data_IF_997717113365
#
_entry.id   IF_997717113365
#
_cell.length_a   1.000
_cell.length_b   1.000
_cell.length_c   1.000
_cell.angle_alpha   90.00
_cell.angle_beta   90.00
_cell.angle_gamma   90.00
#
_symmetry.space_group_name_H-M   'P 1'
#
loop_
_entity.id
_entity.type
_entity.pdbx_description
1 polymer ?
#
# COMPACT_ATOMS: atom_id res chain seq x y z
N UNK A 1 18.01 -23.21 19.69
CA UNK A 1 19.16 -22.80 18.68
C UNK A 1 19.51 -23.38 17.16
N UNK A 2 18.55 -23.68 16.64
CA UNK A 2 19.01 -25.10 15.50
C UNK A 2 17.92 -24.58 14.38
N UNK A 3 17.81 -23.53 13.84
CA UNK A 3 16.83 -23.53 13.29
C UNK A 3 16.94 -22.20 11.96
N UNK A 4 17.83 -21.74 12.36
CA UNK A 4 18.24 -20.06 11.66
C UNK A 4 19.72 -20.37 10.47
N UNK A 5 20.49 -21.48 10.67
CA UNK A 5 21.31 -21.77 10.00
C UNK A 5 21.21 -22.44 8.49
N UNK A 6 20.11 -22.84 8.26
CA UNK A 6 19.45 -23.42 7.13
C UNK A 6 18.94 -22.51 5.76
N UNK A 7 18.67 -21.46 6.58
CA UNK A 7 18.08 -20.35 5.16
C UNK A 7 19.25 -19.80 4.95
N UNK A 8 20.64 -19.51 5.63
CA UNK A 8 21.43 -18.89 5.27
C UNK A 8 22.67 -19.50 3.91
N UNK A 9 22.72 -20.66 4.32
CA UNK A 9 23.18 -21.89 3.07
C UNK A 9 22.21 -21.71 1.90
N UNK A 10 21.39 -21.35 1.69
CA UNK A 10 20.37 -21.56 0.25
C UNK A 10 20.59 -20.07 -0.33
N UNK A 11 20.61 -18.92 0.56
CA UNK A 11 21.35 -18.41 -0.39
C UNK A 11 23.10 -18.51 -0.74
N UNK A 12 23.70 -19.18 -0.37
CA UNK A 12 25.11 -19.00 -0.50
C UNK A 12 25.27 -19.90 -1.44
N UNK A 13 24.46 -21.41 -1.62
CA UNK A 13 24.61 -22.10 -2.75
C UNK A 13 24.10 -21.33 -4.07
N UNK A 14 23.03 -20.36 -4.25
CA UNK A 14 22.36 -19.87 -5.22
C UNK A 14 23.71 -19.22 -6.27
N UNK A 15 24.66 -18.49 -5.06
CA UNK A 15 25.73 -17.71 -6.05
C UNK A 15 27.00 -18.04 -6.20
N UNK A 16 27.08 -20.01 -5.43
CA UNK A 16 28.50 -20.51 -5.65
C UNK A 16 27.91 -21.55 -7.44
N UNK A 17 26.83 -21.62 -7.43
CA UNK A 17 26.17 -22.36 -8.44
C UNK A 17 26.19 -21.70 -9.93
N UNK A 18 26.29 -20.49 -10.30
CA UNK A 18 26.31 -19.07 -11.17
C UNK A 18 27.55 -19.03 -11.32
N UNK A 19 28.88 -19.67 -10.66
CA UNK A 19 29.94 -18.76 -11.65
C UNK A 19 31.11 -19.92 -11.92
N UNK A 20 30.88 -20.24 -13.54
CA UNK A 20 31.96 -20.69 -14.06
C UNK A 20 32.63 -19.99 -14.82
N UNK A 21 33.87 -19.56 -13.61
CA UNK A 21 34.98 -18.91 -14.34
C UNK A 21 35.69 -17.99 -13.42
N UNK A 22 36.77 -18.80 -12.56
CA UNK A 22 37.95 -18.29 -11.90
C UNK A 22 37.80 -16.55 -11.54
N UNK A 23 38.42 -17.21 -9.95
CA UNK A 23 39.27 -15.58 -9.45
C UNK A 23 38.42 -14.20 -8.83
N UNK A 24 37.51 -14.15 -8.61
CA UNK A 24 36.61 -13.00 -7.78
C UNK A 24 35.69 -13.26 -6.88
N UNK A 25 35.88 -14.60 -6.31
CA UNK A 25 34.84 -14.29 -5.45
C UNK A 25 34.54 -13.43 -3.91
N UNK A 26 33.29 -13.01 -4.04
CA UNK A 26 33.06 -12.04 -3.03
C UNK A 26 33.33 -12.91 -1.45
N UNK A 27 34.40 -11.81 -0.98
CA UNK A 27 34.95 -11.84 0.19
C UNK A 27 33.76 -11.34 1.42
N UNK A 28 33.43 -12.38 2.45
CA UNK A 28 32.25 -11.87 3.20
C UNK A 28 32.84 -12.05 4.88
N UNK A 29 32.40 -10.97 5.52
CA UNK A 29 33.25 -10.88 7.03
C UNK A 29 31.84 -11.26 8.13
N UNK A 30 31.93 -11.72 9.38
CA UNK A 30 30.84 -11.63 10.30
C UNK A 30 31.08 -11.29 11.58
N UNK A 31 30.33 -9.73 11.72
CA UNK A 31 31.14 -9.30 13.38
C UNK A 31 30.90 -9.83 14.36
N UNK A 32 30.77 -9.44 15.73
CA UNK A 32 30.10 -10.04 16.81
C UNK A 32 29.20 -9.67 16.94
N UNK A 33 27.91 -8.85 16.48
CA UNK A 33 26.83 -9.16 15.95
C UNK A 33 25.93 -9.56 15.23
N UNK A 34 26.98 -10.70 14.63
CA UNK A 34 26.26 -11.65 13.80
C UNK A 34 25.89 -11.03 12.29
N UNK A 35 25.96 -10.06 12.26
CA UNK A 35 25.85 -9.37 10.61
C UNK A 35 27.06 -9.32 9.75
N UNK A 36 26.50 -9.97 8.51
CA UNK A 36 27.46 -10.61 7.59
C UNK A 36 27.57 -9.20 6.50
N UNK A 37 29.10 -8.89 6.17
CA UNK A 37 29.43 -7.84 5.05
C UNK A 37 29.75 -8.65 4.20
N UNK A 38 29.00 -8.05 2.83
CA UNK A 38 30.03 -8.30 1.63
C UNK A 38 30.73 -7.47 0.82
N UNK A 39 32.03 -7.68 0.37
CA UNK A 39 33.08 -6.48 -0.10
C UNK A 39 32.84 -7.33 -1.25
N UNK A 40 32.58 -6.69 -2.65
CA UNK A 40 32.54 -6.58 -3.70
C UNK A 40 33.97 -6.24 -4.41
N UNK A 41 34.34 -6.45 -5.30
CA UNK A 41 35.54 -5.97 -6.09
C UNK A 41 34.86 -5.19 -6.97
N UNK A 42 35.33 -3.38 -7.31
CA UNK A 42 35.08 -3.03 -8.43
C UNK A 42 34.64 -3.54 -9.81
N UNK A 43 35.66 -4.23 -10.31
CA UNK A 43 35.40 -5.28 -11.42
C UNK A 43 34.31 -6.17 -11.35
N UNK A 44 34.16 -6.50 -10.45
CA UNK A 44 32.62 -7.65 -10.46
C UNK A 44 31.52 -6.29 -10.85
N UNK A 45 31.36 -5.25 -10.29
CA UNK A 45 29.91 -4.06 -10.33
C UNK A 45 29.87 -4.26 -12.01
N UNK A 46 30.98 -3.86 -12.85
CA UNK A 46 31.20 -3.37 -14.32
C UNK A 46 31.10 -4.53 -15.02
N UNK A 47 31.19 -5.87 -14.40
CA UNK A 47 30.86 -7.17 -15.43
C UNK A 47 29.21 -6.88 -15.33
N UNK A 48 28.59 -6.92 -14.41
CA UNK A 48 26.95 -7.24 -14.49
C UNK A 48 26.41 -5.91 -14.91
N UNK A 49 26.95 -5.03 -14.53
CA UNK A 49 25.98 -3.25 -15.04
C UNK A 49 26.30 -3.53 -17.51
N UNK A 50 27.83 -4.27 -17.07
CA UNK A 50 27.96 -4.54 -19.04
C UNK A 50 26.59 -5.74 -19.80
N UNK A 51 26.14 -6.49 -18.74
CA UNK A 51 25.37 -7.30 -19.24
C UNK A 51 24.25 -7.43 -19.08
N UNK A 52 23.91 -6.23 -18.40
CA UNK A 52 21.91 -5.90 -18.26
C UNK A 52 22.03 -4.54 -19.67
N UNK A 53 22.60 -4.35 -20.65
CA UNK A 53 22.98 -3.43 -21.88
C UNK A 53 22.89 -4.14 -23.03
N UNK A 54 22.89 -5.53 -23.34
CA UNK A 54 22.21 -5.99 -24.41
C UNK A 54 21.01 -6.16 -24.90
N UNK A 55 20.09 -6.38 -24.40
CA UNK A 55 18.95 -6.45 -25.01
C UNK A 55 17.99 -5.36 -25.54
N UNK A 56 18.95 -3.88 -25.77
CA UNK A 56 18.14 -2.82 -26.07
C UNK A 56 18.74 -2.78 -27.16
N UNK A 57 19.48 -2.91 -28.19
CA UNK A 57 20.29 -2.53 -29.32
C UNK A 57 19.33 -3.68 -30.70
N UNK A 58 18.62 -4.37 -30.03
CA UNK A 58 17.55 -5.13 -31.23
C UNK A 58 16.31 -4.32 -31.60
N UNK A 59 16.18 -3.29 -31.85
CA UNK A 59 15.15 -2.65 -32.11
C UNK A 59 15.01 -1.09 -32.78
N UNK A 60 16.00 -1.02 -33.41
CA UNK A 60 16.77 0.01 -34.46
C UNK A 60 16.63 -0.08 -36.04
N UNK A 61 15.85 -0.86 -36.58
CA UNK A 61 15.91 -1.26 -37.79
C UNK A 61 14.63 -0.92 -38.27
N UNK A 62 14.47 0.50 -38.94
CA UNK A 62 13.30 0.60 -39.77
C UNK A 62 13.40 2.32 -39.92
N UNK A 63 14.29 2.85 -40.70
CA UNK A 63 14.05 4.32 -41.18
C UNK A 63 13.71 5.77 -40.54
N UNK A 64 14.22 6.72 -40.12
CA UNK A 64 14.48 7.68 -41.49
C UNK A 64 15.40 8.91 -40.93
N UNK A 65 16.49 9.41 -41.95
CA UNK A 65 17.17 10.45 -42.07
C UNK A 65 16.87 11.51 -41.08
N UNK A 66 17.15 12.28 -39.92
CA UNK A 66 17.84 13.38 -40.38
C UNK A 66 19.20 13.90 -39.31
N UNK A 67 20.32 13.72 -40.17
CA UNK A 67 21.12 14.25 -39.40
C UNK A 67 21.13 15.42 -38.95
N UNK A 68 21.97 15.83 -37.40
CA UNK A 68 22.58 16.55 -36.84
C UNK A 68 23.65 16.32 -35.87
N UNK A 69 24.60 16.93 -36.15
CA UNK A 69 26.31 16.75 -35.61
C UNK A 69 26.08 17.40 -33.91
N UNK A 70 26.28 17.00 -33.10
CA UNK A 70 27.11 17.74 -32.17
C UNK A 70 27.90 17.02 -31.56
N UNK A 71 28.99 17.69 -31.20
CA UNK A 71 30.29 17.24 -30.72
C UNK A 71 30.53 16.64 -29.08
N UNK A 72 31.59 15.72 -28.62
CA UNK A 72 31.53 15.31 -27.43
C UNK A 72 32.46 16.58 -27.00
N UNK A 73 32.13 16.87 -25.47
CA UNK A 73 32.63 16.97 -24.16
C UNK A 73 32.80 16.96 -23.13
N UNK A 74 34.10 16.20 -23.01
CA UNK A 74 34.14 15.61 -21.46
C UNK A 74 34.37 16.65 -20.56
N UNK A 75 33.71 16.27 -19.23
CA UNK A 75 34.31 17.12 -17.96
C UNK A 75 34.36 15.87 -17.44
N UNK A 76 35.19 15.20 -16.63
CA UNK A 76 36.04 14.67 -15.49
C UNK A 76 35.82 15.76 -14.23
N UNK A 77 34.75 15.40 -13.12
CA UNK A 77 35.01 15.81 -11.83
C UNK A 77 35.32 14.97 -10.76
N UNK A 78 36.01 14.45 -10.30
CA UNK A 78 36.40 13.84 -8.75
C UNK A 78 35.70 14.82 -7.49
N UNK A 79 34.65 13.87 -6.84
CA UNK A 79 34.20 14.52 -5.45
C UNK A 79 34.85 13.65 -4.23
N UNK A 80 35.42 13.87 -3.78
CA UNK A 80 35.93 13.50 -2.36
C UNK A 80 35.00 13.52 -1.55
N UNK A 81 34.62 12.30 -0.74
CA UNK A 81 34.08 12.22 0.36
C UNK A 81 34.56 12.48 1.64
N UNK A 82 33.85 13.62 2.28
CA UNK A 82 34.38 14.05 3.42
C UNK A 82 33.70 12.58 4.64
N UNK A 83 34.43 12.27 5.35
CA UNK A 83 33.81 11.64 6.46
C UNK A 83 33.95 12.81 7.72
N UNK A 84 32.88 12.93 8.15
CA UNK A 84 32.51 13.68 9.65
C UNK A 84 31.97 12.55 10.71
N UNK A 85 32.93 12.59 11.66
CA UNK A 85 32.96 11.77 12.87
C UNK A 85 31.94 12.65 13.44
N UNK A 86 30.93 11.53 14.82
CA UNK A 86 29.90 12.12 15.51
C UNK A 86 30.69 13.07 16.65
N UNK A 87 29.85 13.63 17.20
CA UNK A 87 30.02 14.73 18.27
C UNK A 87 28.63 13.82 19.19
N UNK A 88 28.78 13.20 20.45
CA UNK A 88 27.42 12.78 20.97
C UNK A 88 28.10 13.83 22.04
N UNK A 89 27.14 14.90 21.84
CA UNK A 89 27.74 15.82 23.18
C UNK A 89 26.22 15.21 24.15
N UNK A 90 26.62 14.24 25.63
CA UNK A 90 26.29 14.30 26.31
C UNK A 90 25.90 15.66 27.30
N UNK A 91 24.58 16.01 27.06
CA UNK A 91 23.48 17.23 27.82
C UNK A 91 23.08 16.07 29.15
N UNK A 92 23.62 16.35 30.00
CA UNK A 92 23.05 15.91 31.70
C UNK A 92 21.86 17.34 31.59
N UNK A 93 20.66 16.50 31.78
CA UNK A 93 19.47 16.95 32.61
C UNK A 93 19.80 17.67 33.66
N UNK A 94 20.08 18.79 34.26
CA UNK A 94 19.71 19.26 35.67
C UNK A 94 18.12 19.28 36.11
N UNK A 95 17.91 18.04 37.00
CA UNK A 95 16.08 18.98 37.63
C UNK A 95 16.57 19.97 38.39
N UNK A 96 15.38 20.91 37.82
CA UNK A 96 14.80 22.49 38.65
C UNK A 96 12.90 21.89 38.72
N UNK A 97 12.64 21.83 40.08
CA UNK A 97 11.72 21.73 40.19
C UNK A 97 11.53 23.07 41.22
N UNK A 98 9.82 23.25 40.41
CA UNK A 98 8.80 24.36 40.58
C UNK A 98 7.88 24.63 39.77
N UNK A 99 5.89 25.17 39.91
CA UNK A 99 5.67 23.90 41.13
C UNK A 99 4.30 24.02 40.55
N UNK A 100 2.85 23.36 41.04
CA UNK A 100 1.95 23.10 40.33
C UNK A 100 1.34 24.21 39.57
N UNK A 101 0.64 23.88 38.69
CA UNK A 101 -0.49 24.62 37.96
C UNK A 101 -1.22 23.88 36.65
N UNK A 102 -2.74 23.18 37.72
CA UNK A 102 -3.62 22.89 36.91
C UNK A 102 -3.45 21.92 36.06
N UNK A 103 -3.37 20.49 35.83
CA UNK A 103 -3.53 19.19 34.64
C UNK A 103 -4.40 20.36 33.96
N UNK A 104 -4.16 20.89 33.02
CA UNK A 104 -4.73 20.60 31.32
C UNK A 104 -4.29 19.89 30.97
N UNK A 105 -4.89 18.45 30.67
CA UNK A 105 -4.85 17.36 29.95
C UNK A 105 -4.95 17.97 28.66
N UNK A 106 -3.98 18.17 27.54
CA UNK A 106 -4.06 18.48 26.30
C UNK A 106 -3.75 16.63 25.90
N UNK A 107 -5.17 16.69 25.94
CA UNK A 107 -5.25 15.06 25.34
C UNK A 107 -4.53 14.95 23.92
N UNK A 108 -3.30 14.21 23.78
CA UNK A 108 -2.60 13.98 22.66
C UNK A 108 -3.53 13.34 21.96
N UNK A 109 -4.40 13.71 20.71
CA UNK A 109 -4.88 13.11 19.78
C UNK A 109 -4.14 12.56 18.97
N UNK A 110 -3.16 11.13 19.38
CA UNK A 110 -2.76 10.69 18.36
C UNK A 110 -3.63 10.07 16.96
N UNK A 111 -3.02 11.00 16.16
CA UNK A 111 -3.92 10.81 14.93
C UNK A 111 -3.17 9.66 14.40
N UNK A 112 -4.47 8.70 14.51
CA UNK A 112 -4.06 7.07 14.11
C UNK A 112 -3.79 7.21 12.63
N UNK A 113 -2.69 6.71 12.21
CA UNK A 113 -2.88 6.44 10.34
C UNK A 113 -3.31 5.56 10.31
N UNK A 114 -3.76 6.01 8.90
CA UNK A 114 -5.26 4.85 8.58
C UNK A 114 -4.07 4.00 7.62
N UNK A 115 -4.97 2.53 7.71
CA UNK A 115 -3.77 1.18 7.10
C UNK A 115 -4.28 1.50 5.29
N UNK A 116 -3.43 1.70 4.81
CA UNK A 116 -2.99 1.79 2.86
C UNK A 116 -3.30 0.22 2.69
N UNK A 117 -3.26 -0.58 3.51
CA UNK A 117 -2.80 -1.74 2.92
C UNK A 117 -4.04 -2.98 3.21
N UNK A 118 -4.02 -4.08 2.23
CA UNK A 118 -4.95 -4.96 2.06
C UNK A 118 -6.31 -4.86 2.10
N UNK A 119 -6.88 -3.79 1.06
CA UNK A 119 -8.09 -3.87 1.06
C UNK A 119 -8.26 -4.98 -0.51
N UNK A 120 -9.33 -4.95 -0.55
CA UNK A 120 -9.92 -6.43 -1.38
C UNK A 120 -11.57 -5.92 -2.06
N UNK A 121 -11.88 -5.85 -3.06
CA UNK A 121 -12.97 -6.05 -3.39
C UNK A 121 -13.22 -7.71 -3.73
N UNK A 122 -14.89 -8.01 -3.67
CA UNK A 122 -15.26 -9.41 -3.17
C UNK A 122 -15.83 -10.13 -4.52
N UNK A 123 -16.01 -10.82 -4.91
CA UNK A 123 -16.90 -11.63 -6.34
C UNK A 123 -17.59 -13.05 -5.45
N UNK A 124 -19.07 -13.55 -5.74
CA UNK A 124 -18.76 -14.75 -4.67
C UNK A 124 -18.91 -15.89 -6.25
N UNK A 125 -18.40 -16.85 -6.15
CA UNK A 125 -18.16 -17.99 -6.50
C UNK A 125 -19.63 -18.82 -6.83
N UNK A 126 -20.07 -18.91 -8.03
CA UNK A 126 -21.14 -19.51 -8.31
C UNK A 126 -21.22 -20.51 -8.76
N UNK A 127 -19.84 -20.94 -9.26
CA UNK A 127 -19.50 -22.51 -9.91
C UNK A 127 -20.15 -23.63 -9.03
N UNK A 128 -20.44 -24.54 -9.50
CA UNK A 128 -21.31 -25.77 -9.19
C UNK A 128 -20.50 -26.67 -8.54
N UNK A 129 -19.66 -27.07 -7.83
CA UNK A 129 -18.74 -27.93 -7.88
C UNK A 129 -18.71 -28.33 -6.15
N UNK A 130 -17.86 -29.35 -5.58
CA UNK A 130 -17.41 -29.38 -4.54
C UNK A 130 -16.90 -28.55 -4.07
N UNK A 131 -16.98 -28.43 -2.41
CA UNK A 131 -16.18 -27.55 -1.43
C UNK A 131 -15.14 -28.40 -1.26
N UNK A 132 -13.94 -27.78 -0.78
CA UNK A 132 -13.85 -25.97 -0.99
C UNK A 132 -13.15 -25.61 -2.49
N UNK A 133 -13.51 -26.35 -3.63
CA UNK A 133 -12.68 -26.13 -4.63
C UNK A 133 -13.72 -24.69 -5.19
N UNK A 134 -15.16 -25.16 -4.72
CA UNK A 134 -15.88 -24.14 -5.23
C UNK A 134 -16.70 -23.37 -4.34
N UNK A 135 -17.91 -22.32 -4.53
CA UNK A 135 -18.50 -21.59 -3.34
C UNK A 135 -17.96 -20.96 -2.42
N UNK A 136 -16.72 -20.39 -2.86
CA UNK A 136 -16.29 -19.60 -1.72
C UNK A 136 -16.34 -18.46 -2.82
N UNK A 137 -14.94 -17.41 -2.59
CA UNK A 137 -14.93 -16.16 -3.11
C UNK A 137 -13.66 -15.83 -4.15
N UNK A 138 -13.93 -15.09 -5.28
CA UNK A 138 -12.79 -14.44 -5.52
C UNK A 138 -12.33 -13.21 -5.23
N UNK A 139 -10.95 -12.50 -4.47
CA UNK A 139 -11.11 -11.59 -4.19
C UNK A 139 -10.04 -10.97 -5.10
N UNK A 140 -9.78 -9.58 -5.27
CA UNK A 140 -9.28 -8.61 -5.57
C UNK A 140 -8.34 -7.37 -4.85
N UNK A 141 -7.13 -7.38 -5.21
CA UNK A 141 -6.79 -6.13 -4.65
C UNK A 141 -7.12 -4.86 -5.43
N UNK A 142 -7.59 -3.64 -4.53
CA UNK A 142 -8.27 -2.77 -5.33
C UNK A 142 -6.67 -2.06 -6.09
N UNK A 143 -7.11 -1.00 -7.07
CA UNK A 143 -6.35 -0.24 -7.76
C UNK A 143 -4.93 -1.54 -8.11
N UNK A 144 -5.07 -2.23 -7.78
CA UNK A 144 -4.03 -3.51 -8.45
C UNK A 144 -4.41 -3.78 -9.79
N UNK A 145 -3.34 -4.30 -10.63
CA UNK A 145 -3.33 -5.31 -12.18
C UNK A 145 -3.79 -6.79 -11.36
N UNK A 146 -2.60 -7.67 -10.35
CA UNK A 146 -2.74 -8.28 -9.91
C UNK A 146 -2.56 -8.64 -8.64
N UNK A 147 -3.41 -9.37 -7.45
CA UNK A 147 -3.48 -10.14 -6.47
C UNK A 147 -2.16 -11.03 -5.90
N UNK A 148 -1.52 -10.71 -4.90
CA UNK A 148 -1.16 -12.18 -4.20
C UNK A 148 -1.45 -12.88 -4.09
N UNK A 149 -1.27 -14.60 -4.25
CA UNK A 149 -2.70 -15.48 -3.71
C UNK A 149 -1.57 -16.19 -2.86
N UNK A 150 -2.40 -16.82 -2.15
CA UNK A 150 -1.69 -17.62 -1.50
C UNK A 150 -0.48 -18.72 -2.03
N UNK A 151 -0.75 -19.04 -3.13
CA UNK A 151 0.46 -19.87 -3.49
C UNK A 151 1.77 -19.35 -3.83
N UNK A 152 1.96 -17.58 -3.72
CA UNK A 152 2.57 -17.25 -4.07
C UNK A 152 2.69 -16.04 -5.72
N UNK A 153 1.40 -16.66 -6.23
CA UNK A 153 1.19 -16.53 -7.74
C UNK A 153 0.46 -15.34 -7.87
N UNK A 154 0.81 -14.19 -8.72
CA UNK A 154 -0.13 -13.32 -8.82
C UNK A 154 -0.49 -13.11 -9.81
N UNK A 155 -2.32 -13.09 -9.68
CA UNK A 155 -3.35 -13.00 -10.35
C UNK A 155 -4.39 -11.84 -10.73
N UNK A 156 -5.44 -11.91 -11.80
CA UNK A 156 -6.32 -11.00 -11.59
C UNK A 156 -7.28 -10.84 -10.49
N UNK A 157 -7.65 -12.20 -9.87
CA UNK A 157 -7.73 -12.30 -8.98
C UNK A 157 -7.60 -13.52 -7.95
N UNK A 158 -7.79 -13.52 -6.77
CA UNK A 158 -7.20 -14.83 -5.83
C UNK A 158 -9.20 -15.63 -5.26
N UNK A 159 -9.03 -16.86 -5.44
CA UNK A 159 -9.35 -17.53 -5.14
C UNK A 159 -9.22 -17.55 -3.44
N UNK A 160 -10.48 -17.69 -2.54
CA UNK A 160 -10.66 -18.07 -1.41
C UNK A 160 -11.52 -19.04 -0.94
N UNK A 161 -11.15 -20.16 -0.21
CA UNK A 161 -12.41 -20.86 0.21
C UNK A 161 -13.30 -20.36 0.73
N UNK A 162 -13.61 -19.26 2.18
CA UNK A 162 -14.13 -19.00 2.95
C UNK A 162 -13.51 -17.84 2.96
N UNK A 163 -14.33 -16.66 3.77
CA UNK A 163 -14.06 -15.14 4.68
C UNK A 163 -14.49 -15.53 5.84
N UNK A 164 -13.35 -15.43 6.68
CA UNK A 164 -13.95 -15.28 7.91
C UNK A 164 -13.82 -13.61 8.37
N UNK A 165 -15.15 -13.84 9.33
CA UNK A 165 -15.80 -12.66 9.91
C UNK A 165 -15.69 -12.41 11.35
N UNK A 166 -14.87 -13.45 11.75
CA UNK A 166 -15.24 -13.58 13.04
C UNK A 166 -14.36 -12.57 14.25
N UNK A 167 -13.27 -12.01 13.52
CA UNK A 167 -12.72 -10.38 13.94
C UNK A 167 -13.65 -9.17 14.14
N UNK A 168 -14.72 -9.02 13.49
CA UNK A 168 -15.89 -7.95 12.84
C UNK A 168 -16.74 -7.92 14.25
N UNK A 169 -16.97 -8.64 15.04
CA UNK A 169 -17.82 -8.71 16.33
C UNK A 169 -19.28 -7.81 15.76
N UNK A 170 -19.51 -8.26 14.81
CA UNK A 170 -20.96 -7.84 14.19
C UNK A 170 -22.25 -8.44 14.39
N UNK A 171 -23.18 -7.83 14.82
CA UNK A 171 -24.73 -8.78 14.82
C UNK A 171 -24.93 -9.62 13.56
N UNK A 172 -25.27 -10.56 13.88
CA UNK A 172 -25.91 -12.17 12.94
C UNK A 172 -26.65 -11.47 11.76
N UNK A 173 -27.54 -10.26 12.29
CA UNK A 173 -28.44 -10.40 11.29
C UNK A 173 -27.68 -8.98 10.16
N UNK A 174 -26.59 -8.34 10.81
CA UNK A 174 -26.07 -7.38 9.89
C UNK A 174 -25.02 -8.02 8.50
N UNK A 175 -24.15 -8.91 9.60
CA UNK A 175 -23.57 -10.15 8.62
C UNK A 175 -24.33 -10.30 7.40
N UNK A 176 -25.60 -11.37 7.97
CA UNK A 176 -26.10 -11.80 6.92
C UNK A 176 -27.23 -11.14 5.69
N UNK A 177 -26.68 -9.34 5.75
CA UNK A 177 -27.52 -8.67 4.93
C UNK A 177 -25.77 -8.86 3.42
N UNK A 178 -24.60 -8.90 4.47
CA UNK A 178 -23.27 -8.64 3.45
C UNK A 178 -23.35 -9.50 3.14
N UNK A 179 -23.53 -10.95 3.65
CA UNK A 179 -22.95 -12.47 2.86
C UNK A 179 -23.98 -12.96 1.66
N UNK A 180 -25.35 -12.12 1.90
CA UNK A 180 -26.12 -12.53 1.13
C UNK A 180 -26.32 -11.58 -0.19
N UNK A 181 -25.33 -10.49 -0.11
CA UNK A 181 -24.99 -9.63 -1.57
C UNK A 181 -23.97 -10.56 -2.61
N UNK A 182 -23.61 -10.00 -3.51
CA UNK A 182 -22.88 -11.29 -4.43
C UNK A 182 -21.39 -10.78 -4.03
N UNK A 183 -21.36 -9.41 -3.52
CA UNK A 183 -19.76 -8.84 -2.84
C UNK A 183 -19.51 -7.61 -3.61
N UNK A 184 -20.28 -7.14 -4.88
CA UNK A 184 -20.05 -6.05 -5.49
C UNK A 184 -20.43 -5.03 -4.65
N UNK A 185 -20.46 -4.34 -3.50
CA UNK A 185 -20.80 -3.33 -2.66
C UNK A 185 -19.94 -3.65 -1.03
N UNK A 186 -19.08 -4.47 -1.10
CA UNK A 186 -18.25 -4.93 -0.19
C UNK A 186 -16.68 -4.24 -0.42
N UNK A 187 -16.19 -3.81 0.38
CA UNK A 187 -14.88 -3.83 0.19
C UNK A 187 -14.10 -4.50 1.72
N UNK A 188 -13.58 -5.26 1.81
CA UNK A 188 -12.92 -5.73 3.36
C UNK A 188 -11.39 -5.48 3.04
N UNK A 189 -11.05 -5.31 4.42
CA UNK A 189 -9.19 -5.47 4.35
C UNK A 189 -9.28 -6.52 5.52
N UNK A 190 -7.98 -7.23 4.89
CA UNK A 190 -7.40 -8.25 5.98
C UNK A 190 -6.37 -9.02 5.10
N UNK A 191 -6.10 -10.46 5.88
CA UNK A 191 -5.43 -10.82 5.01
C UNK A 191 -5.50 -13.00 4.67
N UNK A 192 -4.86 -12.85 3.65
CA UNK A 192 -4.98 -14.56 3.32
C UNK A 192 -4.25 -15.32 4.48
N UNK A 193 -4.45 -16.21 4.63
CA UNK A 193 -4.52 -17.23 5.78
C UNK A 193 -4.46 -18.74 5.32
N UNK A 194 -3.66 -19.69 5.44
CA UNK A 194 -4.14 -21.11 4.90
C UNK A 194 -4.68 -21.88 5.74
N UNK A 195 -5.49 -22.27 5.38
CA UNK A 195 -6.29 -23.41 5.84
C UNK A 195 -5.90 -24.62 5.14
N UNK A 196 -6.13 -25.85 5.52
CA UNK A 196 -6.36 -27.03 5.25
C UNK A 196 -7.70 -27.76 5.75
N UNK A 197 -8.28 -28.80 4.11
CA UNK A 197 -8.77 -29.22 4.24
C UNK A 197 -8.64 -31.15 3.77
N UNK A 198 -8.88 -31.59 4.18
CA UNK A 198 -8.56 -33.41 4.29
C UNK A 198 -8.86 -33.81 2.63
N UNK A 199 -8.45 -33.95 1.97
CA UNK A 199 -8.22 -34.95 0.94
C UNK A 199 -7.65 -33.90 -0.35
N UNK A 200 -8.07 -32.42 0.32
CA UNK A 200 -7.86 -31.06 -1.08
C UNK A 200 -7.10 -30.35 -1.05
N UNK A 201 -6.20 -30.44 0.13
CA UNK A 201 -4.98 -29.60 0.07
C UNK A 201 -5.22 -28.27 1.52
N UNK A 202 -4.34 -27.36 0.76
CA UNK A 202 -4.45 -25.97 1.61
C UNK A 202 -5.62 -24.94 0.16
N UNK A 203 -6.00 -24.10 1.38
CA UNK A 203 -6.70 -23.22 0.66
C UNK A 203 -6.96 -22.02 1.67
N UNK A 204 -6.91 -20.65 0.41
CA UNK A 204 -6.89 -19.35 1.30
C UNK A 204 -8.49 -19.15 1.69
N UNK A 205 -8.07 -18.84 3.05
CA UNK A 205 -9.53 -17.94 3.43
C UNK A 205 -9.00 -16.61 4.19
N UNK A 206 -10.05 -16.01 3.53
CA UNK A 206 -9.82 -14.09 3.80
C UNK A 206 -10.21 -13.84 5.42
N UNK A 207 -9.09 -14.03 6.08
CA UNK A 207 -9.20 -12.71 7.55
C UNK A 207 -9.53 -11.80 7.64
N UNK A 208 -11.01 -11.21 7.90
CA UNK A 208 -11.62 -9.90 7.77
C UNK A 208 -10.37 -9.06 9.01
N UNK A 209 -10.38 -7.86 8.72
CA UNK A 209 -10.34 -7.46 9.66
C UNK A 209 -11.02 -6.08 10.12
N UNK A 210 -11.44 -5.16 8.63
CA UNK A 210 -12.62 -4.31 8.90
C UNK A 210 -13.51 -4.90 7.39
N UNK A 211 -14.23 -3.97 7.42
CA UNK A 211 -15.12 -4.08 6.47
C UNK A 211 -16.23 -2.92 5.91
N UNK A 212 -16.42 -2.63 4.98
CA UNK A 212 -16.90 -1.87 4.52
C UNK A 212 -17.98 -1.87 3.35
N UNK A 213 -19.21 -0.90 3.69
CA UNK A 213 -20.20 -1.29 2.56
C UNK A 213 -20.66 -0.42 1.82
N UNK A 214 -21.11 -0.46 0.88
CA UNK A 214 -21.32 0.65 -0.16
C UNK A 214 -22.47 1.58 -0.05
N UNK A 215 -22.45 3.10 0.40
CA UNK A 215 -23.58 3.46 0.49
C UNK A 215 -24.70 3.65 -0.39
N UNK A 216 -24.39 3.41 -1.79
CA UNK A 216 -25.65 3.78 -2.25
C UNK A 216 -25.80 2.05 -3.18
N UNK A 217 -26.15 2.14 -4.56
CA UNK A 217 -26.45 1.23 -5.57
C UNK A 217 -25.95 1.73 -6.75
N UNK A 218 -24.95 2.41 -6.44
CA UNK A 218 -24.33 2.97 -7.89
C UNK A 218 -22.89 2.45 -7.85
N UNK A 219 -22.90 2.05 -9.17
CA UNK A 219 -21.54 1.16 -9.47
C UNK A 219 -19.64 2.33 -8.95
N UNK A 220 -19.54 1.95 -8.09
CA UNK A 220 -17.63 2.47 -7.86
C UNK A 220 -17.42 2.61 -9.43
N UNK A 221 -16.76 3.62 -9.58
CA UNK A 221 -15.76 4.00 -10.63
C UNK A 221 -14.67 4.98 -10.46
N UNK A 222 -13.27 4.49 -10.70
CA UNK A 222 -12.47 5.70 -10.64
C UNK A 222 -11.16 4.53 -9.54
N UNK A 223 -10.75 5.22 -9.11
CA UNK A 223 -9.32 5.07 -8.03
C UNK A 223 -10.21 5.13 -6.31
N UNK A 224 -9.66 3.70 -6.01
CA UNK A 224 -10.49 3.51 -4.66
C UNK A 224 -9.15 4.51 -3.63
N UNK A 225 -9.70 5.44 -2.91
CA UNK A 225 -8.99 5.99 -1.16
C UNK A 225 -9.56 6.12 -0.56
N UNK A 226 -8.37 6.55 0.69
CA UNK A 226 -9.12 7.08 1.84
C UNK A 226 -9.16 8.14 1.75
N UNK A 227 -9.90 8.66 2.30
CA UNK A 227 -10.09 10.49 2.80
C UNK A 227 -10.29 10.61 4.18
N UNK A 228 -9.11 11.27 4.74
CA UNK A 228 -8.72 11.55 6.41
C UNK A 228 -8.39 13.35 6.55
N UNK A 229 -9.26 13.30 7.31
CA UNK A 229 -9.29 15.07 7.52
C UNK A 229 -7.12 14.87 8.50
N UNK A 230 -6.34 15.71 8.34
CA UNK A 230 -5.17 15.62 8.30
C UNK A 230 -5.06 16.66 9.55
N UNK A 231 -5.91 17.30 10.74
CA UNK A 231 -5.90 18.24 11.34
C UNK A 231 -5.40 19.61 10.48
N UNK A 232 -5.35 20.18 9.28
CA UNK A 232 -4.76 21.56 8.84
C UNK A 232 -6.06 22.66 9.06
N UNK A 233 -6.35 23.43 9.87
CA UNK A 233 -6.92 24.12 9.88
C UNK A 233 -6.86 25.52 9.33
N UNK A 234 -7.69 25.81 8.22
CA UNK A 234 -6.67 27.62 7.20
C UNK A 234 -7.97 28.62 7.17
N UNK A 235 -6.83 29.81 7.37
CA UNK A 235 -7.96 30.43 7.73
C UNK A 235 -8.54 31.41 6.11
N UNK A 236 -7.73 31.07 5.33
CA UNK A 236 -8.36 31.29 3.75
C UNK A 236 -8.16 29.95 2.56
N UNK A 237 -8.93 30.14 2.04
CA UNK A 237 -9.39 29.27 0.81
C UNK A 237 -7.99 29.00 -0.08
N UNK A 238 -7.65 28.04 -1.20
CA UNK A 238 -8.35 26.51 -1.04
C UNK A 238 -7.72 25.55 0.30
N UNK A 239 -8.32 25.09 1.46
CA UNK A 239 -7.70 24.47 2.56
C UNK A 239 -7.12 23.17 2.23
N UNK A 240 -6.72 22.58 2.41
CA UNK A 240 -5.95 21.08 2.02
C UNK A 240 -5.69 20.52 3.42
N UNK A 241 -7.24 20.18 3.68
CA UNK A 241 -6.90 19.77 5.02
C UNK A 241 -7.59 18.14 4.82
N UNK A 242 -7.47 17.78 4.20
CA UNK A 242 -8.02 16.19 3.68
C UNK A 242 -6.86 15.57 3.07
N UNK A 243 -6.27 14.06 3.43
CA UNK A 243 -5.03 13.48 3.09
C UNK A 243 -6.18 12.98 1.93
N UNK A 244 -5.62 12.31 0.58
CA UNK A 244 -5.81 11.52 0.01
C UNK A 244 -5.36 9.99 -0.27
N UNK A 245 -5.43 8.98 0.44
CA UNK A 245 -4.56 8.02 0.47
C UNK A 245 -5.15 6.69 -0.74
N UNK A 246 -3.95 6.70 -2.03
CA UNK A 246 -5.03 5.28 -2.65
C UNK A 246 -4.13 3.97 -2.26
N UNK A 247 -5.53 3.18 -2.04
CA UNK A 247 -5.69 2.05 -1.38
C UNK A 247 -4.52 1.23 -1.96
N UNK A 248 -3.81 -0.20 -1.21
CA UNK A 248 -2.73 -0.44 -1.97
C UNK A 248 -1.90 -0.15 -2.21
N UNK A 249 -1.21 1.55 -2.27
CA UNK A 249 -0.15 1.83 -2.97
C UNK A 249 0.32 2.81 -1.88
N UNK A 250 1.60 3.19 -1.92
CA UNK A 250 2.35 4.33 -1.39
C UNK A 250 1.57 5.75 -1.54
N UNK A 251 0.71 5.62 -2.41
CA UNK A 251 0.85 7.58 -2.61
C UNK A 251 -0.76 8.23 -2.00
N UNK A 252 0.22 9.33 -1.37
CA UNK A 252 -0.47 9.90 -1.04
C UNK A 252 -0.33 11.50 -1.19
N UNK A 253 -1.87 11.97 -1.42
CA UNK A 253 -2.18 13.90 -2.13
C UNK A 253 -2.87 13.89 -0.81
N UNK A 254 -3.02 15.48 -1.06
CA UNK A 254 -4.15 16.02 -0.44
C UNK A 254 -5.40 17.21 -1.28
N UNK A 255 -6.31 17.08 -0.75
CA UNK A 255 -7.14 17.72 -1.74
C UNK A 255 -7.99 18.73 -0.78
N UNK A 256 -8.60 19.95 -1.40
CA UNK A 256 -9.16 20.90 -0.84
C UNK A 256 -10.66 20.54 -0.24
N UNK A 257 -11.27 20.29 -1.00
CA UNK A 257 -12.59 19.88 -0.46
C UNK A 257 -12.88 18.33 -1.15
N UNK A 258 -14.39 17.87 -0.88
CA UNK A 258 -14.77 16.56 -1.08
C UNK A 258 -16.27 16.67 -1.66
N UNK A 259 -16.22 16.30 -2.90
CA UNK A 259 -17.69 16.30 -3.55
C UNK A 259 -18.15 14.68 -3.65
N UNK A 260 -19.17 14.24 -2.97
CA UNK A 260 -20.39 13.58 -2.67
C UNK A 260 -21.46 13.47 -3.51
N UNK A 261 -22.01 14.79 -4.27
CA UNK A 261 -23.41 14.58 -4.97
C UNK A 261 -23.63 13.89 -5.85
N UNK A 262 -22.18 13.24 -6.29
CA UNK A 262 -22.54 12.15 -7.46
C UNK A 262 -23.07 11.06 -7.28
N UNK A 263 -22.79 10.59 -5.81
CA UNK A 263 -22.97 8.95 -5.03
C UNK A 263 -24.51 8.74 -5.13
N UNK A 264 -25.31 9.66 -5.37
CA UNK A 264 -26.55 9.82 -4.91
C UNK A 264 -26.93 8.97 -3.25
N UNK A 265 -26.08 9.48 -2.34
CA UNK A 265 -26.14 9.45 -0.84
C UNK A 265 -27.54 10.17 -0.45
N UNK A 266 -28.47 9.52 0.53
CA UNK A 266 -29.18 10.32 1.47
C UNK A 266 -28.14 11.01 2.42
N UNK A 267 -29.13 12.37 2.88
CA UNK A 267 -28.28 13.48 3.96
C UNK A 267 -27.95 12.31 4.76
N UNK A 268 -28.59 11.55 5.80
CA UNK A 268 -27.92 10.62 6.48
C UNK A 268 -26.37 9.72 6.42
N UNK A 269 -26.37 9.25 5.07
CA UNK A 269 -25.51 9.08 4.64
C UNK A 269 -24.20 10.06 4.20
N UNK A 270 -24.28 10.96 3.86
CA UNK A 270 -23.26 11.84 3.81
C UNK A 270 -23.06 12.41 5.40
N UNK A 271 -23.58 12.58 6.11
CA UNK A 271 -23.34 12.78 7.72
C UNK A 271 -22.49 12.00 7.75
N UNK A 272 -22.46 10.36 8.16
CA UNK A 272 -22.07 9.57 8.24
C UNK A 272 -20.27 9.69 7.58
N UNK A 273 -20.54 9.85 6.65
CA UNK A 273 -19.58 10.04 5.70
C UNK A 273 -18.58 10.99 6.07
N UNK A 274 -19.04 11.87 6.24
CA UNK A 274 -18.54 13.12 6.91
C UNK A 274 -17.63 12.80 8.74
N UNK A 275 -18.47 12.05 9.51
CA UNK A 275 -18.20 11.73 10.71
C UNK A 275 -16.56 10.77 10.40
N UNK A 276 -16.82 10.15 9.25
CA UNK A 276 -15.57 9.01 9.16
C UNK A 276 -14.27 9.81 8.36
N UNK A 277 -14.79 10.79 7.93
CA UNK A 277 -13.85 11.65 7.57
C UNK A 277 -12.69 12.01 8.53
N UNK A 278 -13.48 12.79 9.59
CA UNK A 278 -12.81 13.28 10.58
C UNK A 278 -12.43 12.12 11.65
N UNK A 279 -12.60 10.65 11.51
CA UNK A 279 -12.51 10.00 12.46
C UNK A 279 -11.49 9.19 12.21
N UNK A 280 -11.96 7.97 11.47
CA UNK A 280 -11.49 6.59 11.23
C UNK A 280 -10.87 6.78 9.52
N UNK A 281 -11.34 7.54 8.73
CA UNK A 281 -11.12 8.46 7.39
C UNK A 281 -12.39 6.92 6.77
N UNK A 282 -13.01 7.84 5.66
CA UNK A 282 -13.51 7.25 4.61
C UNK A 282 -13.13 6.83 3.58
N UNK A 283 -13.46 5.44 2.97
CA UNK A 283 -13.58 4.77 1.97
C UNK A 283 -13.69 5.30 0.91
N UNK A 284 -13.76 5.83 -0.58
CA UNK A 284 -14.48 6.67 -1.31
C UNK A 284 -13.75 5.92 -2.42
N UNK A 285 -14.25 5.97 -3.78
CA UNK A 285 -13.72 5.45 -5.15
C UNK A 285 -14.50 7.07 -5.82
N UNK A 286 -13.30 7.54 -6.88
CA UNK A 286 -13.55 8.80 -7.19
C UNK A 286 -12.35 9.14 -8.46
N UNK A 287 -11.57 10.31 -8.42
CA UNK A 287 -10.73 11.15 -9.28
C UNK A 287 -10.92 12.79 -8.51
N UNK A 288 -9.53 12.63 -8.63
CA UNK A 288 -9.09 14.21 -8.45
C UNK A 288 -9.60 15.16 -9.95
N UNK A 289 -9.93 16.03 -9.64
CA UNK A 289 -10.48 17.39 -10.42
C UNK A 289 -9.99 18.75 -10.34
N UNK A 290 -8.89 19.31 -10.69
CA UNK A 290 -8.90 20.43 -10.78
C UNK A 290 -9.86 21.79 -11.19
N UNK A 291 -10.00 22.41 -9.86
CA UNK A 291 -10.90 23.72 -10.22
C UNK A 291 -10.35 24.82 -11.01
N UNK A 292 -10.86 24.45 -12.12
CA UNK A 292 -10.48 25.84 -12.87
C UNK A 292 -11.19 27.03 -12.19
N UNK A 293 -10.62 28.77 -12.51
CA UNK A 293 -10.94 29.82 -12.09
C UNK A 293 -10.81 29.95 -10.22
N UNK A 294 -9.79 29.66 -9.84
CA UNK A 294 -9.32 29.86 -8.61
C UNK A 294 -8.11 30.52 -9.44
N UNK A 295 -7.62 31.64 -8.72
CA UNK A 295 -6.24 32.35 -8.73
C UNK A 295 -5.68 31.39 -9.28
N UNK A 296 -4.32 32.34 -10.03
CA UNK A 296 -3.29 31.18 -11.14
C UNK A 296 -2.94 30.66 -10.38
N UNK A 297 -2.27 31.59 -9.03
CA UNK A 297 -1.43 31.73 -8.43
C UNK A 297 -1.62 30.26 -7.07
N UNK A 298 -2.65 30.17 -6.95
CA UNK A 298 -3.28 28.89 -6.41
C UNK A 298 -4.48 27.84 -6.82
N UNK A 299 -3.18 26.94 -7.43
CA UNK A 299 -4.43 25.22 -7.88
C UNK A 299 -4.88 24.68 -6.27
N UNK A 300 -6.56 25.01 -7.41
CA UNK A 300 -7.02 24.14 -6.22
C UNK A 300 -7.68 22.48 -6.95
N UNK A 301 -7.94 21.57 -5.88
CA UNK A 301 -7.83 20.18 -6.19
C UNK A 301 -9.48 19.50 -5.29
N UNK A 302 -10.54 19.12 -6.19
CA UNK A 302 -11.66 18.36 -5.59
C UNK A 302 -11.46 16.98 -5.87
N UNK A 303 -11.65 15.99 -4.77
CA UNK A 303 -11.86 14.76 -4.93
C UNK A 303 -13.38 14.88 -5.34
N UNK A 304 -13.76 13.99 -6.38
CA UNK A 304 -14.86 13.97 -6.96
C UNK A 304 -15.38 12.57 -6.93
N UNK A 305 -16.14 11.99 -5.92
CA UNK A 305 -16.68 11.00 -5.51
C UNK A 305 -17.65 10.30 -6.18
N UNK A 306 -17.36 8.73 -7.16
CA UNK A 306 -18.74 8.37 -7.57
C UNK A 306 -19.45 7.34 -6.96
N UNK A 307 -18.76 6.97 -5.72
CA UNK A 307 -19.03 5.94 -4.61
C UNK A 307 -18.50 6.15 -3.51
N UNK A 308 -18.83 5.96 -2.27
CA UNK A 308 -18.22 5.70 -0.90
C UNK A 308 -18.53 4.50 0.13
N UNK A 309 -17.99 3.80 1.07
CA UNK A 309 -18.02 2.85 1.44
C UNK A 309 -18.06 3.90 3.00
N UNK A 310 -19.05 3.03 3.86
CA UNK A 310 -19.39 3.21 5.55
C UNK A 310 -18.72 1.90 6.19
N UNK A 311 -18.11 2.13 6.93
CA UNK A 311 -17.84 1.04 8.20
C UNK A 311 -18.65 0.27 8.56
N UNK A 312 -18.55 -1.07 8.89
CA UNK A 312 -19.23 -2.32 9.09
C UNK A 312 -18.64 -1.82 10.52
N UNK A 313 -19.69 -1.38 11.34
CA UNK A 313 -19.38 -1.24 13.05
C UNK A 313 -19.91 -2.35 13.72
N UNK A 314 -19.33 -3.09 14.55
CA UNK A 314 -19.84 -3.77 15.59
C UNK A 314 -20.62 -3.22 16.49
N UNK A 315 -21.73 -3.50 17.25
CA UNK A 315 -23.01 -3.32 18.05
C UNK A 315 -22.15 -3.13 19.67
#
# INVERSE_FOLDING_TARGET
MRSRLTDIFTIAEFFLNHSENCNNSPKYYIDDSGIIFFVFSSNFLNSYFNKSIEPLNKIKASMNKISLNYKYSIISLLSALVISNAFFSKASAQSISTPDTTDSVAATVENQEFPQWGYYTVRRDFRKCAFPICGGYFIKQVNLKATPCLDGVFRSECYVSAIDWSSLKVPPSQLVKIQNDDGSRVILRGNIVPVTFPRFGEFGNLRVKEAFYAATSVPAKGTFVALKDNGIRCITTPCFSTDNLVLNKPYISQVSSIDLSQTGATQKQLDAATSEIFDQGLIAVGKIEVVENVDPTKRDTKFVATQFYLRVEPN
#
